data_IF_984346574054
#
_entry.id   IF_984346574054
#
_cell.length_a   1.000
_cell.length_b   1.000
_cell.length_c   1.000
_cell.angle_alpha   90.00
_cell.angle_beta   90.00
_cell.angle_gamma   90.00
#
_symmetry.space_group_name_H-M   'P 1'
#
loop_
_entity.id
_entity.type
_entity.pdbx_description
1 polymer ?
#
# COMPACT_ATOMS: atom_id res chain seq x y z
N UNK A 1 3.65 -29.58 -0.55
CA UNK A 1 3.04 -29.11 -0.08
C UNK A 1 2.02 -27.61 -0.38
N UNK A 2 2.93 -26.67 -0.24
CA UNK A 2 2.73 -25.20 -0.65
C UNK A 2 1.52 -25.14 -1.62
N UNK A 3 2.28 -25.54 -2.35
CA UNK A 3 2.08 -25.71 -4.18
C UNK A 3 0.75 -26.07 -4.23
N UNK A 4 0.14 -27.53 -3.79
CA UNK A 4 -1.21 -27.92 -3.56
C UNK A 4 -2.24 -27.37 -2.97
N UNK A 5 -2.06 -26.47 -2.23
CA UNK A 5 -2.61 -25.01 -1.09
C UNK A 5 -2.99 -24.29 -2.11
N UNK A 6 -1.89 -23.44 -2.66
CA UNK A 6 -1.65 -22.00 -3.39
C UNK A 6 -1.48 -22.20 -4.96
N UNK A 7 -1.32 -23.39 -5.51
CA UNK A 7 -1.93 -23.43 -6.47
C UNK A 7 -3.29 -24.57 -7.37
N UNK A 8 -2.29 -25.87 -7.44
CA UNK A 8 -3.49 -26.94 -7.90
C UNK A 8 -4.62 -26.86 -7.48
N UNK A 9 -5.29 -27.05 -5.78
CA UNK A 9 -6.22 -26.90 -5.12
C UNK A 9 -6.88 -25.93 -4.64
N UNK A 10 -6.05 -24.87 -5.42
CA UNK A 10 -6.49 -23.41 -4.63
C UNK A 10 -8.05 -22.67 -5.04
N UNK A 11 -8.70 -23.66 -5.15
CA UNK A 11 -10.52 -23.29 -4.99
C UNK A 11 -11.06 -23.94 -3.97
N UNK A 12 -10.80 -24.85 -3.74
CA UNK A 12 -11.04 -25.63 -2.36
C UNK A 12 -10.48 -24.40 -1.05
N UNK A 13 -8.81 -23.80 -0.93
CA UNK A 13 -8.44 -22.49 0.14
C UNK A 13 -8.59 -21.59 -0.66
N UNK A 14 -9.04 -21.12 -1.77
CA UNK A 14 -9.07 -19.93 -1.56
C UNK A 14 -9.93 -18.68 -0.75
N UNK A 15 -10.54 -19.34 0.45
CA UNK A 15 -10.90 -17.98 0.97
C UNK A 15 -9.90 -17.74 2.01
N UNK A 16 -9.93 -16.75 2.83
CA UNK A 16 -9.41 -15.81 3.71
C UNK A 16 -9.55 -16.72 5.28
N UNK A 17 -8.58 -16.16 6.45
CA UNK A 17 -9.21 -16.06 7.87
C UNK A 17 -10.22 -15.31 8.14
N UNK A 18 -11.53 -15.41 8.24
CA UNK A 18 -12.57 -14.16 8.47
C UNK A 18 -12.78 -14.24 9.95
N UNK A 19 -11.81 -13.46 10.91
CA UNK A 19 -12.49 -12.92 11.64
C UNK A 19 -13.61 -12.49 11.70
N UNK A 20 -15.01 -13.05 12.52
CA UNK A 20 -16.40 -12.91 12.35
C UNK A 20 -16.40 -10.99 13.41
N UNK A 21 -15.63 -10.20 12.59
CA UNK A 21 -15.58 -8.47 13.43
C UNK A 21 -16.46 -8.12 13.08
N UNK A 22 -17.76 -8.46 13.02
CA UNK A 22 -19.33 -7.52 12.84
C UNK A 22 -19.76 -6.94 14.69
N UNK A 23 -18.59 -5.91 14.99
CA UNK A 23 -19.48 -5.89 16.07
C UNK A 23 -20.66 -4.80 15.80
N UNK A 24 -20.79 -4.40 14.59
CA UNK A 24 -21.64 -3.34 13.70
C UNK A 24 -21.18 -1.95 13.87
N UNK A 25 -20.44 -1.88 14.04
CA UNK A 25 -19.57 -0.78 14.15
C UNK A 25 -19.75 0.20 12.64
N UNK A 26 -19.40 1.46 12.30
CA UNK A 26 -18.91 1.99 11.30
C UNK A 26 -17.56 1.02 10.75
N UNK A 27 -16.67 1.20 10.89
CA UNK A 27 -15.22 1.44 11.41
C UNK A 27 -15.19 -0.01 10.49
N UNK A 28 -15.40 -1.18 11.83
CA UNK A 28 -15.65 -2.82 10.77
C UNK A 28 -15.97 -2.83 10.01
N UNK A 29 -17.57 -2.32 9.98
CA UNK A 29 -18.51 -2.45 8.49
C UNK A 29 -17.42 -1.76 7.10
N UNK A 30 -16.77 -0.99 7.27
CA UNK A 30 -16.07 -0.34 6.15
C UNK A 30 -14.71 -1.35 5.97
N UNK A 31 -14.23 -1.95 6.83
CA UNK A 31 -12.88 -2.86 7.05
C UNK A 31 -13.71 -4.15 6.21
N UNK A 32 -14.75 -4.96 6.66
CA UNK A 32 -15.50 -5.87 6.29
C UNK A 32 -15.96 -5.76 4.32
N UNK A 33 -15.52 -4.86 4.19
CA UNK A 33 -15.74 -4.71 2.62
C UNK A 33 -14.42 -4.67 1.88
N UNK A 34 -13.28 -4.53 2.55
CA UNK A 34 -11.62 -4.46 1.90
C UNK A 34 -12.09 -6.36 1.00
N UNK A 35 -10.82 -5.90 -0.03
CA UNK A 35 -11.01 -7.56 -0.47
C UNK A 35 -10.68 -8.83 0.41
N UNK A 36 -9.41 -8.19 1.39
CA UNK A 36 -8.89 -9.05 2.35
C UNK A 36 -9.33 -9.77 2.87
N UNK A 37 -10.75 -9.09 3.35
CA UNK A 37 -11.81 -10.13 4.37
C UNK A 37 -13.21 -10.83 3.59
N UNK A 38 -12.79 -10.48 2.10
CA UNK A 38 -13.77 -11.22 0.80
C UNK A 38 -13.62 -12.69 0.73
N UNK A 39 -14.69 -13.47 0.68
CA UNK A 39 -14.04 -14.93 0.24
C UNK A 39 -15.26 -15.55 -0.98
N UNK A 40 -15.48 -16.43 -1.71
CA UNK A 40 -15.71 -17.00 -2.20
C UNK A 40 -15.94 -15.87 -3.29
N UNK A 41 -17.36 -15.89 -3.79
CA UNK A 41 -17.80 -15.43 -5.24
C UNK A 41 -17.64 -13.96 -4.83
N UNK A 42 -18.06 -13.06 -3.68
CA UNK A 42 -17.46 -11.82 -3.58
C UNK A 42 -16.36 -11.42 -3.59
N UNK A 43 -15.40 -12.51 -2.76
CA UNK A 43 -13.90 -12.08 -3.34
C UNK A 43 -13.32 -12.03 -4.99
N UNK A 44 -13.51 -13.75 -5.51
CA UNK A 44 -13.70 -13.61 -7.13
C UNK A 44 -14.29 -11.86 -7.71
N UNK A 45 -15.58 -11.74 -7.76
CA UNK A 45 -15.38 -10.98 -8.30
C UNK A 45 -15.52 -8.91 -8.01
N UNK A 46 -15.16 -8.63 -6.56
CA UNK A 46 -14.07 -7.78 -6.07
C UNK A 46 -12.58 -7.81 -6.81
N UNK A 47 -12.04 -9.03 -6.71
CA UNK A 47 -10.54 -9.08 -7.54
C UNK A 47 -10.59 -8.85 -8.67
N UNK A 48 -11.50 -9.30 -9.84
CA UNK A 48 -11.49 -9.18 -11.00
C UNK A 48 -11.87 -7.80 -11.60
N UNK A 49 -12.57 -6.82 -10.47
CA UNK A 49 -12.85 -5.48 -10.79
C UNK A 49 -11.69 -5.09 -10.59
N UNK A 50 -10.74 -5.21 -9.54
CA UNK A 50 -9.25 -4.54 -9.07
C UNK A 50 -8.01 -5.02 -9.84
N UNK A 51 -7.97 -6.18 -10.23
CA UNK A 51 -6.99 -6.76 -11.19
C UNK A 51 -6.56 -5.73 -12.38
N UNK A 52 -7.14 -5.45 -13.16
CA UNK A 52 -6.86 -4.32 -14.29
C UNK A 52 -5.83 -2.94 -13.84
N UNK A 53 -6.05 -2.67 -12.95
CA UNK A 53 -5.14 -1.35 -12.12
C UNK A 53 -3.59 -1.91 -11.84
N UNK A 54 -3.46 -2.54 -12.15
CA UNK A 54 -2.23 -3.09 -11.95
C UNK A 54 -1.54 -4.08 -12.76
N UNK A 55 -2.12 -3.60 -14.03
CA UNK A 55 -1.60 -4.00 -15.46
C UNK A 55 -0.11 -2.90 -15.67
N UNK A 56 0.76 -3.48 -16.14
CA UNK A 56 2.01 -3.37 -16.88
C UNK A 56 2.03 -1.78 -17.44
N UNK A 57 0.91 -1.40 -17.71
CA UNK A 57 0.42 -0.25 -18.74
C UNK A 57 0.04 1.09 -17.15
N UNK A 58 -0.85 0.63 -16.80
CA UNK A 58 -1.31 1.46 -15.58
C UNK A 58 0.48 1.83 -14.29
N UNK A 59 0.52 0.75 -14.22
CA UNK A 59 1.71 1.09 -13.48
C UNK A 59 3.11 2.01 -13.89
N UNK A 60 3.11 1.48 -15.25
CA UNK A 60 4.22 2.55 -16.25
C UNK A 60 3.75 3.83 -16.68
N UNK A 61 2.18 4.49 -16.37
CA UNK A 61 1.79 5.18 -16.19
C UNK A 61 1.87 6.18 -14.60
N UNK A 62 2.30 5.38 -13.89
CA UNK A 62 2.42 5.78 -12.09
C UNK A 62 3.86 6.28 -12.09
N UNK A 63 4.41 6.10 -12.72
CA UNK A 63 6.47 5.87 -12.74
C UNK A 63 6.62 7.37 -12.29
N UNK A 64 6.29 8.23 -12.90
CA UNK A 64 6.61 9.72 -13.18
C UNK A 64 5.96 9.87 -11.61
N UNK A 65 4.86 10.05 -10.61
CA UNK A 65 4.40 10.12 -9.92
C UNK A 65 5.95 9.12 -8.63
N UNK A 66 6.16 8.29 -8.55
CA UNK A 66 7.24 7.28 -7.79
C UNK A 66 8.27 8.11 -7.85
N UNK A 67 8.52 8.35 -9.16
CA UNK A 67 10.28 9.30 -9.17
C UNK A 67 10.33 10.57 -8.77
N UNK A 68 9.59 11.50 -8.55
CA UNK A 68 9.14 12.76 -7.85
C UNK A 68 9.23 12.65 -6.26
N UNK A 69 8.75 11.17 -5.79
CA UNK A 69 8.74 11.20 -4.54
C UNK A 69 10.09 10.47 -4.02
N UNK A 70 11.18 9.64 -4.81
CA UNK A 70 12.09 9.46 -5.08
C UNK A 70 13.18 10.31 -4.29
N UNK A 71 12.95 11.62 -5.70
CA UNK A 71 13.74 12.70 -6.03
C UNK A 71 13.74 13.18 -4.06
N UNK A 72 12.21 13.43 -4.14
CA UNK A 72 12.35 14.40 -3.15
C UNK A 72 12.79 13.55 -1.69
N UNK A 73 12.71 12.31 -1.53
CA UNK A 73 13.36 11.20 -0.37
C UNK A 73 15.04 11.27 -0.47
N UNK A 74 15.48 11.62 -1.85
CA UNK A 74 17.14 11.56 -1.80
C UNK A 74 17.45 13.22 -1.56
N UNK A 75 16.80 14.08 -1.61
CA UNK A 75 16.84 15.36 -1.48
C UNK A 75 16.89 16.13 0.21
N UNK A 76 15.22 15.17 0.95
CA UNK A 76 15.68 15.14 2.44
C UNK A 76 16.81 14.35 2.99
N UNK A 77 16.67 13.65 2.67
CA UNK A 77 18.31 12.87 3.50
C UNK A 77 19.69 12.91 2.98
N UNK A 78 19.71 13.88 1.93
CA UNK A 78 20.82 14.46 1.85
C UNK A 78 21.48 15.73 2.89
N UNK A 79 20.17 16.52 2.86
CA UNK A 79 20.00 17.36 3.92
C UNK A 79 20.31 17.18 4.84
N UNK A 80 19.78 16.32 5.45
CA UNK A 80 20.12 15.57 7.20
C UNK A 80 21.09 15.18 7.67
N UNK A 81 21.28 14.26 6.68
CA UNK A 81 22.72 13.36 6.41
C UNK A 81 24.07 14.72 6.56
N UNK A 82 24.21 16.10 6.25
CA UNK A 82 24.98 17.41 5.89
C UNK A 82 24.91 17.58 7.70
N UNK A 83 23.99 17.65 8.05
CA UNK A 83 23.82 17.81 9.71
C UNK A 83 23.54 16.99 10.71
N UNK A 84 23.37 15.82 10.18
CA UNK A 84 23.68 14.48 11.30
C UNK A 84 23.80 13.58 10.41
N UNK A 85 25.51 12.72 10.91
CA UNK A 85 25.94 11.49 10.20
C UNK A 85 24.86 9.87 10.56
N UNK A 86 24.07 10.30 11.23
CA UNK A 86 23.02 9.28 11.38
C UNK A 86 21.81 9.53 11.37
N UNK A 87 21.30 8.84 9.58
CA UNK A 87 19.78 9.25 9.18
C UNK A 87 19.04 7.96 9.21
N UNK A 88 18.27 7.87 10.23
CA UNK A 88 17.28 6.72 9.70
C UNK A 88 16.47 6.59 8.98
N UNK A 89 16.66 6.35 8.19
CA UNK A 89 16.32 5.47 6.73
C UNK A 89 14.95 4.65 6.84
N UNK A 90 14.37 4.27 7.93
CA UNK A 90 13.19 3.15 8.22
C UNK A 90 12.28 4.33 7.72
N UNK A 91 12.42 5.40 8.93
CA UNK A 91 11.43 6.43 8.92
C UNK A 91 10.69 7.41 7.46
N UNK A 92 12.65 7.47 6.73
CA UNK A 92 12.57 7.93 5.94
C UNK A 92 11.92 7.13 4.67
N UNK A 93 11.88 5.96 4.41
CA UNK A 93 11.09 5.35 3.51
C UNK A 93 9.91 4.81 3.74
N UNK A 94 9.27 4.94 5.29
CA UNK A 94 7.81 5.23 5.63
C UNK A 94 7.06 5.89 5.38
N UNK A 95 7.55 7.54 5.01
CA UNK A 95 7.24 8.53 4.15
C UNK A 95 6.92 8.73 2.90
N UNK A 96 8.28 8.03 2.28
CA UNK A 96 8.45 7.90 0.43
C UNK A 96 7.16 7.34 0.65
N UNK A 97 7.21 6.01 1.14
CA UNK A 97 6.19 5.11 0.29
C UNK A 97 4.56 5.39 0.73
N UNK A 98 4.63 6.31 2.24
CA UNK A 98 3.28 6.91 2.23
C UNK A 98 2.73 7.86 1.05
N UNK A 99 3.59 8.51 0.54
CA UNK A 99 3.65 10.03 0.10
C UNK A 99 3.24 9.37 -1.91
N UNK A 100 4.04 8.23 -1.76
CA UNK A 100 3.99 7.64 -3.48
C UNK A 100 2.68 6.71 -3.58
N UNK A 101 2.27 6.17 -2.49
CA UNK A 101 1.24 5.54 -2.54
C UNK A 101 -0.05 6.66 -2.09
N UNK A 102 -0.39 7.79 -1.69
CA UNK A 102 -1.23 8.70 -1.51
C UNK A 102 -1.18 9.25 -2.76
N UNK A 103 -0.24 9.45 -3.77
CA UNK A 103 -0.25 10.23 -5.12
C UNK A 103 -0.65 9.45 -5.75
N UNK A 104 -0.52 8.43 -5.76
CA UNK A 104 -0.72 7.07 -7.22
C UNK A 104 -1.88 6.59 -6.94
N UNK A 105 -2.35 6.71 -6.09
CA UNK A 105 -3.54 6.19 -5.80
C UNK A 105 -5.02 6.69 -5.49
N UNK A 106 -4.54 7.89 -4.59
CA UNK A 106 -5.84 8.78 -4.24
C UNK A 106 -5.89 10.23 -4.98
N UNK A 107 -4.22 10.05 -5.87
CA UNK A 107 -4.17 11.87 -5.86
C UNK A 107 -3.88 12.43 -4.73
N UNK A 108 -3.70 12.22 -3.99
CA UNK A 108 -3.28 13.55 -2.61
C UNK A 108 -1.70 13.61 -2.70
N UNK A 109 -1.40 14.71 -2.30
CA UNK A 109 -0.32 15.14 -2.03
C UNK A 109 -0.24 15.20 -0.34
N UNK A 110 0.82 14.39 0.32
CA UNK A 110 0.62 14.40 1.88
C UNK A 110 1.74 15.51 2.19
N UNK A 111 2.88 15.41 1.35
CA UNK A 111 4.31 15.79 1.57
C UNK A 111 5.08 15.79 2.95
N UNK A 112 4.70 14.21 3.20
CA UNK A 112 5.15 13.63 4.52
C UNK A 112 6.37 13.86 5.02
N UNK A 113 7.12 14.04 3.72
CA UNK A 113 8.98 13.96 3.58
C UNK A 113 8.77 15.19 4.26
N UNK A 114 8.57 16.37 4.39
CA UNK A 114 8.70 17.65 4.14
C UNK A 114 7.94 18.02 5.67
N UNK A 115 6.89 17.68 5.79
CA UNK A 115 6.11 17.89 7.32
C UNK A 115 6.14 16.76 7.91
N UNK A 116 7.34 16.45 9.01
CA UNK A 116 7.03 15.35 10.08
C UNK A 116 6.36 15.49 10.98
N UNK A 117 5.05 16.63 11.11
CA UNK A 117 3.54 16.50 11.83
C UNK A 117 2.47 16.50 10.44
N UNK A 118 2.64 16.29 9.39
CA UNK A 118 1.35 16.06 8.60
C UNK A 118 0.86 14.60 8.94
N UNK A 119 -0.51 15.57 9.44
CA UNK A 119 -1.23 14.81 9.90
C UNK A 119 -1.95 13.43 9.63
N UNK A 120 -1.53 13.37 8.33
CA UNK A 120 -1.51 11.73 6.91
C UNK A 120 -0.42 10.90 7.98
N UNK A 121 0.61 11.15 8.07
CA UNK A 121 2.01 10.07 8.32
C UNK A 121 1.46 9.85 9.77
N UNK A 122 0.74 10.83 10.64
CA UNK A 122 0.08 10.59 12.15
C UNK A 122 -0.64 9.74 12.17
N UNK A 123 -1.86 9.99 11.25
CA UNK A 123 -2.96 8.90 11.84
C UNK A 123 -2.65 7.63 10.70
N UNK A 124 -1.61 7.37 10.26
CA UNK A 124 -0.82 6.00 9.63
C UNK A 124 -0.42 5.26 10.45
N UNK A 125 0.59 6.18 11.44
CA UNK A 125 1.71 5.65 12.24
C UNK A 125 0.26 5.25 13.79
N UNK A 126 -0.28 6.22 13.75
CA UNK A 126 -1.95 5.34 14.76
C UNK A 126 -2.56 4.34 14.40
N UNK A 127 -2.57 4.45 13.04
CA UNK A 127 -3.38 3.27 12.71
C UNK A 127 -2.61 1.87 12.99
N UNK A 128 -1.31 1.99 12.95
CA UNK A 128 -0.47 0.65 13.10
C UNK A 128 0.12 0.32 14.06
N UNK A 129 -0.17 1.17 15.21
CA UNK A 129 0.42 1.15 16.51
C UNK A 129 -0.28 0.31 17.29
N UNK A 130 0.62 -0.41 17.48
CA UNK A 130 0.35 -2.28 18.53
C UNK A 130 0.69 -1.29 20.40
N UNK A 131 -0.82 -1.11 20.88
CA UNK A 131 -0.71 -0.45 22.26
C UNK A 131 -1.26 -1.78 23.03
N UNK A 132 -0.88 -1.74 24.41
CA UNK A 132 -0.99 -3.07 25.28
C UNK A 132 -2.67 -2.73 25.15
N UNK A 133 -3.27 -1.33 25.47
CA UNK A 133 -4.71 -1.65 25.52
C UNK A 133 -5.13 -1.88 24.09
N UNK A 134 -4.85 -1.82 22.80
CA UNK A 134 -5.60 -2.56 21.68
C UNK A 134 -5.13 -4.08 21.59
N UNK A 135 -4.23 -4.14 21.94
CA UNK A 135 -3.91 -6.46 22.26
C UNK A 135 -5.07 -6.64 23.29
N UNK A 136 -4.92 -6.07 24.21
CA UNK A 136 -6.14 -6.33 25.43
C UNK A 136 -7.65 -6.50 24.48
N UNK A 137 -7.86 -5.29 23.93
CA UNK A 137 -9.46 -4.97 23.35
C UNK A 137 -9.38 -6.15 22.11
N UNK A 138 -8.02 -6.12 21.51
CA UNK A 138 -8.77 -7.27 20.58
C UNK A 138 -8.37 -8.73 20.91
N UNK A 139 -7.68 -8.92 21.85
CA UNK A 139 -8.16 -10.54 22.72
C UNK A 139 -9.59 -10.54 23.37
N UNK A 140 -9.79 -9.23 24.07
CA UNK A 140 -11.20 -9.26 24.22
C UNK A 140 -12.61 -9.60 23.18
N UNK A 141 -12.37 -9.24 22.56
CA UNK A 141 -13.24 -9.27 21.50
C UNK A 141 -13.14 -10.40 20.69
N UNK A 142 -12.25 -11.46 20.88
CA UNK A 142 -12.08 -13.00 20.17
C UNK A 142 -12.72 -13.91 21.62
N UNK A 143 -12.80 -13.49 22.73
CA UNK A 143 -13.22 -14.49 23.96
C UNK A 143 -14.58 -13.89 24.20
N UNK A 144 -15.11 -12.66 23.83
CA UNK A 144 -16.46 -12.21 23.92
C UNK A 144 -17.25 -11.15 22.78
N UNK A 145 -17.56 -11.87 21.79
CA UNK A 145 -17.83 -11.04 21.04
C UNK A 145 -19.03 -10.33 20.42
N UNK A 146 -20.06 -11.28 21.55
CA UNK A 146 -21.40 -10.59 21.85
C UNK A 146 -21.39 -9.19 22.53
N UNK A 147 -20.69 -9.72 23.30
CA UNK A 147 -20.50 -7.56 23.73
C UNK A 147 -20.24 -6.69 23.40
N UNK A 148 -19.46 -7.07 21.83
CA UNK A 148 -18.77 -5.61 21.32
C UNK A 148 -20.17 -5.52 20.32
N UNK A 149 -20.73 -6.53 19.78
CA UNK A 149 -21.64 -6.80 18.76
C UNK A 149 -22.92 -6.08 19.60
N UNK A 150 -23.26 -6.21 20.80
CA UNK A 150 -24.41 -5.22 21.89
C UNK A 150 -24.08 -3.67 22.08
N UNK A 151 -22.69 -3.45 22.44
CA UNK A 151 -22.39 -2.18 22.86
C UNK A 151 -21.78 -1.59 21.65
N UNK A 152 -21.84 -2.02 20.22
CA UNK A 152 -21.09 -1.50 19.06
C UNK A 152 -20.03 -1.29 18.87
N UNK A 153 -18.63 -2.09 19.95
CA UNK A 153 -17.85 -1.48 19.99
C UNK A 153 -16.28 -1.46 19.29
N UNK A 154 -15.65 -0.82 18.62
CA UNK A 154 -14.63 -1.21 17.39
C UNK A 154 -13.45 -1.53 17.51
N UNK A 155 -12.71 -2.91 17.40
CA UNK A 155 -11.72 -3.00 17.50
C UNK A 155 -10.53 -2.51 16.79
N UNK A 156 -10.82 -1.66 16.04
CA UNK A 156 -10.20 -0.29 15.01
C UNK A 156 -9.86 0.61 15.14
N UNK A 157 -8.79 1.43 15.13
CA UNK A 157 -8.60 2.78 15.83
C UNK A 157 -9.12 3.88 15.16
N UNK A 158 -9.35 4.98 16.25
CA UNK A 158 -10.04 6.48 15.63
C UNK A 158 -9.05 6.87 14.58
N UNK A 159 -8.37 6.79 13.71
CA UNK A 159 -7.64 6.91 12.93
C UNK A 159 -8.12 5.83 11.63
N UNK A 160 -9.06 5.40 11.74
CA UNK A 160 -9.80 4.26 10.75
C UNK A 160 -10.92 5.83 9.67
N UNK A 161 -11.51 6.48 11.02
CA UNK A 161 -12.76 7.63 10.66
C UNK A 161 -11.87 8.89 9.43
N UNK A 162 -10.31 8.90 9.58
CA UNK A 162 -9.88 10.11 9.14
C UNK A 162 -9.62 9.51 8.00
N UNK A 163 -9.39 8.21 7.77
CA UNK A 163 -9.15 7.66 5.66
C UNK A 163 -10.21 7.46 5.51
N UNK A 164 -11.65 7.22 6.01
CA UNK A 164 -12.89 6.99 5.94
C UNK A 164 -12.97 8.25 4.84
N UNK A 165 -13.19 9.50 6.12
CA UNK A 165 -13.19 11.06 5.53
C UNK A 165 -12.45 11.26 4.61
N UNK A 166 -11.31 11.42 4.74
CA UNK A 166 -11.01 11.94 3.93
C UNK A 166 -10.53 10.92 1.89
N UNK A 167 -10.64 10.03 2.56
CA UNK A 167 -11.06 9.30 0.87
C UNK A 167 -12.59 9.19 -0.13
N UNK A 168 -13.47 9.78 1.02
CA UNK A 168 -15.06 10.14 0.97
C UNK A 168 -15.06 11.96 0.38
N UNK A 169 -13.91 12.44 0.76
CA UNK A 169 -13.62 14.02 0.37
C UNK A 169 -13.44 13.85 -1.40
N UNK A 170 -11.84 12.90 -1.22
CA UNK A 170 -11.55 13.01 -2.59
C UNK A 170 -12.53 12.67 -3.72
N UNK A 171 -13.49 11.21 -3.15
CA UNK A 171 -14.71 10.67 -3.95
C UNK A 171 -15.44 11.87 -4.49
N UNK A 172 -16.29 12.72 -3.22
CA UNK A 172 -16.91 14.11 -3.79
C UNK A 172 -16.32 14.92 -4.84
N UNK A 173 -14.88 15.20 -4.33
CA UNK A 173 -14.14 15.98 -5.27
C UNK A 173 -13.91 15.89 -6.86
N UNK A 174 -13.60 14.31 -6.80
CA UNK A 174 -13.75 13.56 -8.38
C UNK A 174 -15.21 13.58 -9.61
N UNK A 175 -16.48 13.28 -8.60
CA UNK A 175 -17.55 12.88 -9.02
C UNK A 175 -17.81 14.55 -10.00
N UNK A 176 -17.28 15.54 -9.12
CA UNK A 176 -17.27 17.37 -9.08
C UNK A 176 -16.66 17.41 -10.35
N UNK A 177 -16.18 16.86 -11.13
CA UNK A 177 -15.09 16.70 -12.53
C UNK A 177 -13.43 16.45 -12.67
N UNK A 178 -12.69 16.05 -11.23
CA UNK A 178 -11.67 15.84 -11.49
C UNK A 178 -10.44 15.15 -11.58
N UNK A 179 -11.15 14.33 -13.13
CA UNK A 179 -9.79 13.51 -13.64
C UNK A 179 -9.07 13.25 -13.59
N UNK A 180 -8.04 12.09 -12.86
CA UNK A 180 -6.48 12.53 -13.02
C UNK A 180 -5.92 11.09 -13.70
N UNK A 181 -6.94 9.78 -13.54
CA UNK A 181 -6.68 8.43 -14.55
C UNK A 181 -6.08 7.47 -13.33
N UNK A 182 -5.89 7.52 -12.20
CA UNK A 182 -5.31 7.52 -11.06
C UNK A 182 -6.14 5.56 -10.38
N UNK A 183 -5.67 5.24 -9.23
CA UNK A 183 -6.27 4.43 -9.14
C UNK A 183 -7.92 4.52 -8.36
N UNK A 184 -8.07 5.65 -7.90
CA UNK A 184 -9.81 6.38 -7.50
C UNK A 184 -10.65 6.20 -8.67
N UNK A 185 -9.91 6.86 -9.77
CA UNK A 185 -10.43 6.86 -10.67
C UNK A 185 -10.76 5.38 -11.39
N UNK A 186 -9.75 4.66 -11.28
CA UNK A 186 -11.05 3.23 -11.90
C UNK A 186 -11.84 2.74 -11.17
N UNK A 187 -11.61 2.76 -9.79
CA UNK A 187 -12.66 2.32 -8.89
C UNK A 187 -13.62 3.01 -9.46
N UNK A 188 -14.27 4.11 -9.61
CA UNK A 188 -14.79 4.72 -9.89
C UNK A 188 -15.83 4.65 -11.59
N UNK A 189 -15.06 4.02 -12.32
CA UNK A 189 -15.33 3.43 -13.17
C UNK A 189 -15.85 2.05 -13.32
N UNK A 190 -14.71 1.29 -12.51
CA UNK A 190 -15.75 -0.05 -12.10
C UNK A 190 -17.18 -0.21 -11.74
N UNK A 191 -17.17 0.95 -10.67
CA UNK A 191 -18.64 1.57 -10.04
C UNK A 191 -20.06 1.35 -11.15
N UNK A 192 -19.46 1.92 -12.09
CA UNK A 192 -20.61 1.90 -13.21
C UNK A 192 -21.37 3.45 -13.06
N UNK A 193 -22.06 3.75 -13.95
CA UNK A 193 -23.31 4.77 -13.72
C UNK A 193 -24.89 4.33 -13.19
N UNK A 194 -25.17 5.18 -12.11
CA UNK A 194 -26.39 4.50 -11.38
C UNK A 194 -27.67 4.45 -12.73
N UNK A 195 -27.71 5.00 -13.67
CA UNK A 195 -28.50 4.72 -14.69
C UNK A 195 -28.00 3.84 -15.90
N UNK A 196 -26.90 2.69 -15.55
CA UNK A 196 -26.17 1.68 -16.03
C UNK A 196 -27.68 0.90 -16.09
N UNK A 197 -28.89 0.37 -16.41
CA UNK A 197 -29.60 -0.89 -16.95
C UNK A 197 -29.08 -2.10 -16.76
N UNK A 198 -27.90 -2.33 -17.20
CA UNK A 198 -26.66 -3.49 -17.00
C UNK A 198 -26.82 -4.07 -15.98
N UNK A 199 -26.98 -3.42 -14.74
CA UNK A 199 -26.21 -4.34 -13.45
C UNK A 199 -25.08 -4.31 -12.87
N UNK A 200 -24.44 -3.27 -13.90
CA UNK A 200 -22.68 -3.09 -13.45
C UNK A 200 -22.78 -2.17 -12.23
N UNK A 201 -23.22 -2.05 -11.44
CA UNK A 201 -23.09 -1.78 -9.66
C UNK A 201 -22.56 -2.44 -8.89
N UNK A 202 -21.50 -2.85 -9.45
CA UNK A 202 -20.51 -3.89 -8.77
C UNK A 202 -20.01 -3.61 -7.15
N UNK A 203 -20.11 -2.18 -7.10
CA UNK A 203 -18.77 -1.86 -5.86
C UNK A 203 -19.98 -0.50 -5.15
N UNK A 204 -19.99 -0.24 -4.18
CA UNK A 204 -20.84 0.79 -3.16
C UNK A 204 -19.49 2.01 -3.23
N UNK A 205 -20.59 3.04 -2.90
CA UNK A 205 -19.40 4.23 -2.09
C UNK A 205 -18.52 3.40 -1.23
N UNK A 206 -19.02 2.90 -0.51
CA UNK A 206 -18.37 2.20 0.89
C UNK A 206 -17.16 1.38 0.77
N UNK A 207 -18.06 0.22 -0.21
CA UNK A 207 -16.78 -0.14 -1.24
C UNK A 207 -15.49 0.26 -1.91
N UNK A 208 -15.64 1.31 -2.66
CA UNK A 208 -14.61 2.15 -3.19
C UNK A 208 -13.66 2.74 -1.72
N UNK A 209 -14.02 3.02 -0.95
CA UNK A 209 -13.35 3.77 0.04
C UNK A 209 -12.64 2.53 0.91
N UNK A 210 -13.24 1.54 0.75
CA UNK A 210 -12.44 -0.01 2.17
C UNK A 210 -11.46 0.06 0.90
N UNK A 211 -11.69 -0.12 -0.31
CA UNK A 211 -10.21 -0.54 -0.87
C UNK A 211 -9.36 0.12 -1.06
N UNK A 212 -9.51 1.99 -1.13
CA UNK A 212 -8.78 2.96 -1.06
C UNK A 212 -7.79 2.62 0.43
N UNK A 213 -8.45 2.35 1.30
CA UNK A 213 -7.82 2.32 2.91
C UNK A 213 -7.02 1.32 2.84
N UNK A 214 -7.54 0.16 2.34
CA UNK A 214 -6.90 -0.96 2.24
C UNK A 214 -5.51 -0.61 1.71
N UNK A 215 -5.65 -0.44 0.28
CA UNK A 215 -4.15 -0.27 -0.56
C UNK A 215 -3.43 0.43 0.24
N UNK A 216 -3.90 1.97 0.57
CA UNK A 216 -2.69 2.92 1.77
C UNK A 216 -2.54 2.06 2.84
N UNK A 217 -2.46 1.17 3.46
CA UNK A 217 -2.58 0.72 4.55
C UNK A 217 -1.36 -0.30 3.98
N UNK A 218 -1.67 -1.60 3.51
CA UNK A 218 -1.61 -2.69 2.78
C UNK A 218 0.41 -1.98 1.67
N UNK A 219 0.14 -1.35 1.25
CA UNK A 219 1.03 -0.74 0.40
C UNK A 219 1.96 0.20 1.27
N UNK A 220 2.08 0.74 2.60
CA UNK A 220 3.08 1.52 3.03
C UNK A 220 3.93 0.35 3.91
N UNK A 221 3.48 -0.26 4.51
CA UNK A 221 4.26 -1.00 5.64
C UNK A 221 5.06 -1.94 5.24
N UNK A 222 4.68 -2.14 4.25
CA UNK A 222 5.50 -3.92 3.26
C UNK A 222 6.54 -3.49 2.82
N UNK A 223 6.54 -1.96 1.98
CA UNK A 223 7.18 -1.65 0.97
C UNK A 223 8.46 -1.02 2.00
N UNK A 224 7.82 0.06 2.91
CA UNK A 224 9.07 0.60 4.27
C UNK A 224 9.58 -0.65 4.55
N UNK A 225 9.41 -1.84 4.65
CA UNK A 225 10.10 -2.99 5.15
C UNK A 225 11.06 -3.39 4.50
N UNK A 226 10.25 -3.71 3.10
CA UNK A 226 11.39 -4.17 1.87
C UNK A 226 12.62 -3.13 1.98
N UNK A 227 12.44 -1.92 1.89
CA UNK A 227 13.53 -0.81 1.80
C UNK A 227 14.29 -0.80 2.58
N UNK A 228 13.96 -0.68 4.07
CA UNK A 228 14.54 -0.60 5.33
C UNK A 228 15.68 -2.05 5.16
N UNK A 229 14.93 -3.31 4.87
CA UNK A 229 16.32 -3.84 4.89
C UNK A 229 16.72 -4.26 3.71
N UNK A 230 16.48 -3.89 2.79
CA UNK A 230 17.48 -4.03 1.37
C UNK A 230 19.11 -3.12 1.93
N UNK A 231 18.48 -1.81 2.00
CA UNK A 231 19.66 -0.74 2.44
C UNK A 231 20.01 -1.12 3.60
N UNK A 232 19.61 -1.87 5.00
CA UNK A 232 20.50 -2.58 5.76
C UNK A 232 21.55 -3.78 5.65
N UNK A 233 20.92 -4.51 4.53
CA UNK A 233 21.80 -5.34 3.79
C UNK A 233 22.53 -4.70 2.61
N UNK A 234 22.71 -4.04 2.04
CA UNK A 234 23.43 -3.20 1.34
C UNK A 234 24.53 -2.53 2.06
N UNK A 235 24.14 -1.84 3.15
CA UNK A 235 25.10 -1.22 4.11
C UNK A 235 26.06 -1.98 4.47
N UNK A 236 25.67 -2.89 4.95
CA UNK A 236 26.58 -4.06 5.26
C UNK A 236 27.22 -5.07 4.80
N UNK A 237 26.53 -5.45 2.91
CA UNK A 237 28.11 -5.57 2.03
C UNK A 237 27.87 -4.85 0.92
N UNK A 238 28.91 -4.03 1.51
CA UNK A 238 29.31 -3.00 0.48
C UNK A 238 30.30 -3.77 -1.09
N UNK A 239 30.72 -4.74 -1.40
CA UNK A 239 30.98 -4.95 -2.73
C UNK A 239 29.44 -5.09 -3.51
N UNK A 240 28.80 -5.49 -2.80
CA UNK A 240 27.63 -5.80 -3.74
C UNK A 240 26.63 -4.49 -3.52
N UNK A 241 27.05 -3.37 -2.70
CA UNK A 241 26.41 -2.40 -3.13
C UNK A 241 27.34 -1.69 -4.10
N UNK A 242 28.33 -1.86 -4.36
CA UNK A 242 29.20 -1.12 -5.41
C UNK A 242 28.86 -1.64 -6.55
N UNK A 243 29.00 -2.97 -6.59
CA UNK A 243 28.56 -4.04 -8.14
C UNK A 243 26.69 -3.61 -8.78
N UNK A 244 26.01 -3.06 -7.21
CA UNK A 244 24.83 -2.85 -7.98
C UNK A 244 25.03 -1.17 -7.94
N UNK A 245 25.34 -0.23 -7.80
CA UNK A 245 25.70 0.92 -8.06
C UNK A 245 26.38 1.25 -9.50
N UNK A 246 27.40 0.34 -9.78
CA UNK A 246 27.77 0.20 -11.15
C UNK A 246 26.37 -0.39 -12.28
N UNK A 247 25.99 -0.93 -12.26
CA UNK A 247 25.14 -2.20 -12.85
C UNK A 247 24.20 -0.32 -13.14
N UNK A 248 23.52 0.23 -11.88
CA UNK A 248 22.83 1.38 -12.25
C UNK A 248 23.28 2.46 -13.04
N UNK A 249 24.13 2.58 -12.89
CA UNK A 249 25.28 4.22 -13.40
C UNK A 249 25.23 3.52 -14.90
N UNK A 250 25.57 2.06 -15.18
CA UNK A 250 25.62 1.36 -16.57
C UNK A 250 24.42 2.19 -17.29
N UNK A 251 23.54 1.57 -16.36
CA UNK A 251 22.27 1.41 -16.86
C UNK A 251 21.69 3.39 -17.49
N UNK A 252 21.88 4.21 -16.57
CA UNK A 252 21.51 5.67 -16.62
C UNK A 252 22.42 6.37 -18.01
N UNK A 253 23.75 5.81 -18.38
CA UNK A 253 24.49 6.30 -19.16
C UNK A 253 23.95 5.11 -20.21
N UNK A 254 23.56 4.51 -20.79
CA UNK A 254 22.98 3.68 -21.60
C UNK A 254 21.71 4.63 -22.05
N UNK A 255 20.31 4.84 -20.97
CA UNK A 255 18.99 5.29 -21.67
C UNK A 255 19.24 6.92 -20.93
N UNK A 256 20.16 7.78 -20.57
CA UNK A 256 20.08 8.79 -20.45
C UNK A 256 19.19 9.66 -19.48
N UNK A 257 18.55 8.26 -18.78
CA UNK A 257 17.68 8.45 -17.45
C UNK A 257 17.24 7.59 -16.98
N UNK A 258 16.72 7.64 -15.07
CA UNK A 258 16.00 6.23 -14.79
C UNK A 258 15.08 6.16 -15.31
N UNK A 259 14.43 5.10 -15.81
CA UNK A 259 13.26 5.55 -17.21
C UNK A 259 12.52 4.05 -16.40
N UNK A 260 11.22 3.49 -16.87
CA UNK A 260 10.68 2.57 -16.13
C UNK A 260 11.16 1.39 -17.07
N UNK A 261 11.64 1.51 -18.07
CA UNK A 261 12.29 -0.08 -19.02
C UNK A 261 13.61 -0.62 -18.42
N UNK A 262 14.06 0.75 -18.43
CA UNK A 262 15.69 0.28 -17.76
C UNK A 262 15.79 -0.35 -16.48
N UNK A 263 14.76 0.19 -15.39
CA UNK A 263 14.48 -0.23 -14.15
C UNK A 263 14.20 -1.60 -14.17
N UNK A 264 12.77 -2.17 -15.23
CA UNK A 264 12.54 -3.48 -15.25
C UNK A 264 13.76 -4.71 -16.02
N UNK A 265 14.62 -4.03 -16.36
CA UNK A 265 16.00 -4.44 -16.98
C UNK A 265 17.15 -4.78 -15.92
N UNK A 266 17.15 -3.93 -15.32
CA UNK A 266 17.71 -4.29 -13.80
C UNK A 266 18.00 -5.58 -13.20
N UNK A 267 18.83 -6.66 -13.41
CA UNK A 267 19.21 -7.72 -13.05
C UNK A 267 19.39 -7.97 -11.85
N UNK A 268 20.38 -7.06 -11.38
CA UNK A 268 21.39 -6.83 -9.73
C UNK A 268 20.45 -6.43 -8.81
N UNK A 269 19.54 -5.16 -9.29
CA UNK A 269 18.36 -4.61 -8.41
C UNK A 269 17.52 -5.18 -8.10
N UNK A 270 16.60 -6.57 -9.16
CA UNK A 270 15.59 -7.41 -9.03
C UNK A 270 16.46 -8.39 -7.74
N UNK A 271 17.73 -8.98 -8.20
CA UNK A 271 17.94 -10.19 -7.46
C UNK A 271 18.45 -9.32 -6.10
N UNK A 272 18.85 -8.41 -5.64
CA UNK A 272 18.95 -7.93 -4.25
C UNK A 272 17.46 -7.71 -3.82
N UNK A 273 16.52 -7.13 -4.39
CA UNK A 273 15.47 -6.86 -3.75
C UNK A 273 14.55 -7.95 -3.31
N UNK A 274 14.89 -9.33 -4.37
CA UNK A 274 14.05 -10.95 -4.41
C UNK A 274 14.41 -11.27 -2.81
N UNK A 275 15.87 -10.82 -2.43
CA UNK A 275 16.62 -11.68 -1.24
C UNK A 275 17.34 -13.05 -1.57
N UNK A 276 16.51 -13.84 -2.72
CA UNK A 276 17.22 -15.59 -3.14
C UNK A 276 18.54 -14.86 -3.61
N UNK A 277 19.34 -13.70 -3.87
CA UNK A 277 20.55 -13.82 -4.53
C UNK A 277 21.32 -13.16 -3.77
N UNK A 278 21.23 -12.87 -2.21
CA UNK A 278 22.41 -12.16 -1.63
C UNK A 278 23.26 -12.87 -1.34
N UNK A 279 23.06 -14.46 -1.04
CA UNK A 279 24.23 -15.55 -0.57
C UNK A 279 24.34 -16.61 -2.22
N UNK A 280 23.84 -15.99 -3.19
CA UNK A 280 24.49 -16.80 -4.52
C UNK A 280 25.47 -15.83 -5.50
N UNK A 281 25.02 -15.07 -4.96
CA UNK A 281 26.21 -13.86 -4.96
C UNK A 281 27.42 -13.50 -4.00
N UNK A 282 27.86 -14.44 -2.87
CA UNK A 282 28.94 -14.07 -2.44
C UNK A 282 29.80 -15.38 -2.73
N UNK A 283 29.23 -16.41 -3.68
CA UNK A 283 30.63 -17.34 -3.79
C UNK A 283 30.71 -16.99 -5.28
#
# INVERSE_FOLDING_TARGET
>A
MLKYFFVKDFDHFSDRRNFKLSSGHERETMVTQMLSYKNGAEWKTLRAIMSPTFTSGKIKSMFPLVCDKADALVKFSMKEAAENPHVDMKKKFGRYTLDAIASCAFGIECNSLVDENAEFSRMVEAYFQKTPKRIFKTLLHKFIPTLFKLFRISIYPPATDYFISAVKQTIAARKAGNKRGDFLDLLLEAQGSPDDLNGKHVLSDLGIVAQCVMFLIAGNDTTTSLLSFSSFLLAKNKDQQHRLRDELRQMVAEHGDITYQAIMEAKLLDACLQGNKFSNLIN
#
